data_IF_356912232644
#
_entry.id   IF_356912232644
#
_cell.length_a   1.000
_cell.length_b   1.000
_cell.length_c   1.000
_cell.angle_alpha   90.00
_cell.angle_beta   90.00
_cell.angle_gamma   90.00
#
_symmetry.space_group_name_H-M   'P 1'
#
loop_
_entity.id
_entity.type
_entity.pdbx_description
1 polymer ?
#
# COMPACT_ATOMS: atom_id res chain seq x y z
N UNK A 1 -27.92 -25.81 -6.82
CA UNK A 1 -26.81 -26.47 -7.97
C UNK A 1 -27.01 -25.85 -9.05
N UNK A 2 -26.35 -24.90 -9.45
CA UNK A 2 -25.55 -24.51 -10.86
C UNK A 2 -24.52 -25.10 -11.03
N UNK A 3 -24.56 -26.09 -12.20
CA UNK A 3 -23.27 -26.19 -12.77
C UNK A 3 -22.72 -25.41 -13.36
N UNK A 4 -21.24 -24.89 -12.96
CA UNK A 4 -20.72 -23.61 -13.78
C UNK A 4 -20.30 -24.29 -14.89
N UNK A 5 -21.13 -24.52 -15.88
CA UNK A 5 -20.38 -24.08 -17.21
C UNK A 5 -19.63 -23.28 -17.70
N UNK A 6 -18.26 -24.19 -17.55
CA UNK A 6 -17.04 -23.04 -18.81
C UNK A 6 -17.26 -22.86 -20.03
N UNK A 7 -17.06 -21.46 -19.93
CA UNK A 7 -17.26 -20.36 -20.67
C UNK A 7 -16.85 -20.90 -22.19
N UNK A 8 -17.45 -20.94 -23.42
CA UNK A 8 -17.04 -21.03 -24.52
C UNK A 8 -16.38 -20.24 -25.17
N UNK A 9 -16.08 -19.55 -24.59
CA UNK A 9 -15.12 -17.64 -25.04
C UNK A 9 -14.22 -16.84 -24.38
N UNK A 10 -12.88 -17.29 -25.05
CA UNK A 10 -11.92 -16.29 -24.01
C UNK A 10 -12.31 -14.69 -24.34
N UNK A 11 -11.63 -13.91 -23.77
CA UNK A 11 -11.23 -12.41 -23.90
C UNK A 11 -9.88 -12.24 -23.45
N UNK A 12 -9.14 -11.08 -24.07
CA UNK A 12 -8.70 -10.31 -22.94
C UNK A 12 -9.05 -9.30 -22.38
N UNK A 13 -8.32 -8.74 -21.26
CA UNK A 13 -8.44 -7.61 -20.32
C UNK A 13 -7.54 -6.94 -20.13
N UNK A 14 -7.85 -5.48 -20.54
CA UNK A 14 -6.81 -4.91 -19.66
C UNK A 14 -7.04 -3.69 -18.76
N UNK A 15 -6.23 -3.28 -17.96
CA UNK A 15 -6.85 -2.92 -16.97
C UNK A 15 -6.02 -1.71 -16.41
N UNK A 16 -6.83 -0.24 -16.60
CA UNK A 16 -6.23 1.20 -16.60
C UNK A 16 -6.03 1.62 -15.12
N UNK A 17 -4.86 2.11 -14.75
CA UNK A 17 -4.51 2.49 -13.45
C UNK A 17 -5.69 3.82 -12.84
N UNK A 18 -6.08 4.10 -12.23
CA UNK A 18 -6.83 5.44 -11.48
C UNK A 18 -7.57 4.98 -10.04
N UNK A 19 -7.73 5.71 -9.18
CA UNK A 19 -8.16 5.75 -7.97
C UNK A 19 -9.24 5.06 -7.74
N UNK A 20 -10.34 4.92 -9.05
CA UNK A 20 -11.80 4.99 -8.62
C UNK A 20 -11.96 3.36 -9.31
N UNK A 21 -10.90 3.55 -10.11
CA UNK A 21 -11.11 2.28 -11.38
C UNK A 21 -11.17 0.55 -10.20
N UNK A 22 -10.10 0.90 -9.06
CA UNK A 22 -10.41 -0.39 -8.04
C UNK A 22 -11.13 -0.79 -7.60
N UNK A 23 -12.05 -0.09 -7.10
CA UNK A 23 -13.46 -0.73 -6.79
C UNK A 23 -14.27 -1.20 -7.35
N UNK A 24 -14.31 -1.07 -9.01
CA UNK A 24 -14.88 -1.16 -10.15
C UNK A 24 -15.09 -2.45 -10.76
N UNK A 25 -13.33 -2.70 -10.98
CA UNK A 25 -12.87 -3.74 -11.67
C UNK A 25 -13.52 -5.07 -11.08
N UNK A 26 -13.63 -5.54 -9.40
CA UNK A 26 -13.64 -6.74 -9.10
C UNK A 26 -15.16 -7.17 -9.50
N UNK A 27 -16.12 -6.33 -9.41
CA UNK A 27 -17.49 -6.85 -9.80
C UNK A 27 -17.47 -6.78 -11.59
N UNK A 28 -16.90 -5.54 -11.88
CA UNK A 28 -17.00 -5.81 -13.42
C UNK A 28 -16.07 -7.41 -14.18
N UNK A 29 -14.98 -7.86 -13.59
CA UNK A 29 -14.86 -8.59 -13.79
C UNK A 29 -15.47 -10.40 -13.93
N UNK A 30 -16.84 -10.19 -12.44
CA UNK A 30 -17.27 -11.18 -11.93
C UNK A 30 -18.55 -11.62 -12.93
N UNK A 31 -18.63 -9.95 -13.80
CA UNK A 31 -19.67 -10.03 -14.35
C UNK A 31 -19.40 -10.58 -15.85
N UNK A 32 -18.01 -10.33 -16.48
CA UNK A 32 -17.35 -10.39 -17.57
C UNK A 32 -17.07 -12.27 -17.67
N UNK A 33 -16.82 -12.63 -16.05
CA UNK A 33 -16.42 -14.04 -16.24
C UNK A 33 -17.74 -15.19 -16.28
N UNK A 34 -18.94 -14.84 -16.48
CA UNK A 34 -19.98 -15.76 -16.78
C UNK A 34 -20.21 -16.13 -18.24
N UNK A 35 -19.81 -14.97 -18.94
CA UNK A 35 -19.74 -15.25 -20.31
C UNK A 35 -18.30 -15.82 -21.00
N UNK A 36 -17.09 -15.12 -20.34
CA UNK A 36 -15.76 -14.85 -20.69
C UNK A 36 -14.93 -15.93 -20.10
N UNK A 37 -13.57 -16.52 -20.76
CA UNK A 37 -12.33 -17.14 -19.77
C UNK A 37 -11.49 -15.99 -20.19
N UNK A 38 -10.45 -15.43 -19.08
CA UNK A 38 -9.52 -14.71 -19.70
C UNK A 38 -8.54 -15.41 -19.95
N UNK A 39 -7.77 -15.13 -20.91
CA UNK A 39 -6.33 -15.67 -21.47
C UNK A 39 -5.21 -15.39 -21.33
N UNK A 40 -5.42 -13.70 -21.75
CA UNK A 40 -4.66 -12.61 -21.38
C UNK A 40 -5.24 -11.27 -20.64
N UNK A 41 -4.07 -11.38 -19.58
CA UNK A 41 -4.87 -10.08 -18.27
C UNK A 41 -4.02 -8.92 -18.58
N UNK A 42 -3.93 -8.07 -18.63
CA UNK A 42 -3.00 -6.54 -18.51
C UNK A 42 -3.57 -5.80 -17.40
N UNK A 43 -2.41 -5.28 -17.10
CA UNK A 43 -3.08 -4.14 -15.55
C UNK A 43 -1.59 -2.70 -15.56
N UNK A 44 -2.05 -1.82 -15.26
CA UNK A 44 -0.87 -0.93 -14.69
C UNK A 44 -1.19 0.20 -13.49
N UNK A 45 -0.58 0.40 -12.71
CA UNK A 45 -1.13 0.74 -11.01
C UNK A 45 -2.13 -0.10 -10.75
N UNK A 46 -3.12 0.70 -10.27
CA UNK A 46 -4.47 0.05 -9.64
C UNK A 46 -4.93 -0.87 -10.63
N UNK A 47 -4.78 -0.72 -11.53
CA UNK A 47 -4.87 -1.76 -12.64
C UNK A 47 -4.40 -3.09 -12.79
N UNK A 48 -3.15 -2.69 -12.36
CA UNK A 48 -1.94 -3.98 -12.31
C UNK A 48 -2.31 -5.07 -10.82
N UNK A 49 -3.06 -4.62 -9.57
CA UNK A 49 -3.17 -5.17 -8.48
C UNK A 49 -4.86 -5.77 -9.26
N UNK A 50 -5.44 -5.44 -9.80
CA UNK A 50 -6.74 -5.96 -10.62
C UNK A 50 -6.70 -7.12 -11.17
N UNK A 51 -5.49 -6.83 -12.01
CA UNK A 51 -4.93 -8.00 -13.12
C UNK A 51 -4.57 -9.51 -12.24
N UNK A 52 -3.67 -8.83 -11.59
CA UNK A 52 -3.39 -10.32 -10.33
C UNK A 52 -4.47 -10.91 -9.82
N UNK A 53 -5.25 -9.87 -9.01
CA UNK A 53 -6.77 -10.69 -8.49
C UNK A 53 -7.50 -11.34 -9.54
N UNK A 54 -7.84 -10.84 -10.77
CA UNK A 54 -8.11 -11.66 -12.13
C UNK A 54 -7.42 -12.69 -12.31
N UNK A 55 -5.99 -12.67 -12.11
CA UNK A 55 -5.87 -14.14 -12.60
C UNK A 55 -5.38 -15.05 -11.75
N UNK A 56 -5.85 -14.71 -10.69
CA UNK A 56 -5.67 -15.50 -9.82
C UNK A 56 -7.30 -16.35 -9.64
N UNK A 57 -8.57 -15.33 -9.78
CA UNK A 57 -9.68 -15.78 -10.07
C UNK A 57 -10.04 -17.12 -10.97
N UNK A 58 -9.23 -16.20 -12.32
CA UNK A 58 -9.26 -17.37 -13.24
C UNK A 58 -8.81 -18.71 -12.70
N UNK A 59 -7.59 -18.39 -12.26
CA UNK A 59 -6.77 -19.83 -11.64
C UNK A 59 -7.92 -20.83 -11.23
N UNK A 60 -8.62 -20.46 -9.93
CA UNK A 60 -9.14 -20.58 -9.15
C UNK A 60 -10.50 -20.97 -9.62
N UNK A 61 -10.54 -20.95 -10.59
CA UNK A 61 -12.01 -20.61 -11.53
C UNK A 61 -12.79 -21.97 -11.18
N UNK A 62 -11.99 -23.13 -11.05
CA UNK A 62 -12.87 -24.68 -11.05
C UNK A 62 -13.20 -25.00 -9.39
N UNK A 63 -13.00 -24.15 -8.72
CA UNK A 63 -12.68 -24.11 -7.16
C UNK A 63 -13.61 -23.34 -6.69
N UNK A 64 -14.38 -24.42 -5.02
CA UNK A 64 -15.83 -24.04 -4.95
C UNK A 64 -15.75 -22.99 -3.40
N UNK A 65 -16.19 -21.45 -3.84
CA UNK A 65 -15.84 -20.40 -3.00
C UNK A 65 -14.50 -19.94 -3.22
N UNK A 66 -13.58 -20.19 -4.49
CA UNK A 66 -12.70 -19.83 -4.54
C UNK A 66 -12.92 -18.68 -5.85
N UNK A 67 -12.03 -17.90 -6.92
CA UNK A 67 -12.02 -17.66 -8.09
C UNK A 67 -13.00 -16.10 -8.31
N UNK A 68 -13.88 -16.18 -9.35
CA UNK A 68 -14.84 -14.97 -9.17
C UNK A 68 -15.76 -14.95 -8.15
N UNK A 69 -16.48 -15.86 -7.28
CA UNK A 69 -17.08 -16.12 -5.78
C UNK A 69 -16.49 -15.20 -4.63
N UNK A 70 -15.03 -15.45 -4.85
CA UNK A 70 -14.04 -14.59 -3.84
C UNK A 70 -14.17 -13.14 -4.60
N UNK A 71 -13.83 -12.28 -5.27
CA UNK A 71 -13.86 -11.48 -5.60
C UNK A 71 -14.90 -10.45 -5.76
N UNK A 72 -16.54 -11.40 -5.61
CA UNK A 72 -17.21 -10.75 -5.22
C UNK A 72 -17.54 -10.08 -4.47
N UNK A 73 -16.97 -10.91 -3.02
CA UNK A 73 -16.88 -9.84 -1.64
C UNK A 73 -15.99 -9.02 -1.34
N UNK A 74 -15.13 -8.25 -2.17
CA UNK A 74 -13.98 -7.68 -2.25
C UNK A 74 -14.59 -5.94 -2.11
N UNK A 75 -15.68 -5.88 -2.96
CA UNK A 75 -16.20 -4.23 -2.26
C UNK A 75 -16.69 -4.44 -0.99
N UNK A 76 -17.10 -5.09 -0.69
CA UNK A 76 -17.74 -5.37 0.73
C UNK A 76 -17.14 -5.17 1.59
N UNK A 77 -15.87 -6.28 1.03
CA UNK A 77 -14.99 -5.98 2.48
C UNK A 77 -13.70 -4.36 2.22
N UNK A 78 -13.10 -3.87 1.68
CA UNK A 78 -12.63 -3.07 0.96
C UNK A 78 -13.06 -1.80 1.61
N UNK A 79 -14.59 -1.60 0.83
CA UNK A 79 -15.48 -0.49 1.06
C UNK A 79 -15.53 0.72 2.53
N UNK A 80 -15.74 -0.28 3.57
CA UNK A 80 -16.18 0.59 4.83
C UNK A 80 -14.30 0.42 5.19
N UNK A 81 -13.53 -0.65 4.76
CA UNK A 81 -12.52 -0.59 5.68
C UNK A 81 -10.93 -0.16 5.06
N UNK A 82 -11.56 0.71 3.67
CA UNK A 82 -9.99 1.00 2.97
C UNK A 82 -8.92 1.90 3.88
N UNK A 83 -9.72 2.78 4.47
CA UNK A 83 -8.53 3.37 5.12
C UNK A 83 -7.53 3.49 6.45
N UNK A 84 -8.53 1.97 6.85
CA UNK A 84 -7.59 1.28 7.64
C UNK A 84 -6.93 0.46 7.71
N UNK A 85 -6.82 -0.29 6.07
CA UNK A 85 -5.75 -0.94 5.34
C UNK A 85 -4.48 -0.31 5.35
N UNK A 86 -4.67 1.00 5.52
CA UNK A 86 -3.06 1.69 4.69
C UNK A 86 -2.81 2.69 6.59
N UNK A 87 -1.88 1.65 7.10
CA UNK A 87 -1.26 2.08 8.17
C UNK A 87 -0.03 2.80 8.55
N UNK A 88 0.16 3.59 9.37
CA UNK A 88 1.70 4.54 8.99
C UNK A 88 2.03 3.86 9.89
N UNK A 89 3.76 4.11 9.05
CA UNK A 89 4.35 3.59 10.53
C UNK A 89 4.14 4.63 11.81
N UNK A 90 4.25 4.53 13.43
CA UNK A 90 4.03 4.96 14.53
C UNK A 90 4.79 6.76 14.13
N UNK A 91 6.10 6.21 13.86
CA UNK A 91 6.60 7.71 13.95
C UNK A 91 5.73 8.80 12.81
N UNK A 92 5.16 8.12 11.55
CA UNK A 92 4.73 9.21 10.39
C UNK A 92 3.18 9.19 10.57
N UNK A 93 2.44 8.69 11.70
CA UNK A 93 1.26 8.57 11.94
C UNK A 93 0.66 9.96 12.16
N UNK A 94 1.58 11.36 13.01
CA UNK A 94 0.86 12.62 12.42
C UNK A 94 0.61 13.04 10.90
N UNK A 95 1.92 12.57 10.06
CA UNK A 95 1.96 13.02 8.47
C UNK A 95 0.34 12.65 8.03
N UNK A 96 0.44 11.41 8.11
CA UNK A 96 -0.76 10.55 7.99
C UNK A 96 -2.33 11.15 8.03
N UNK A 97 -2.71 11.99 9.15
CA UNK A 97 -3.12 11.88 9.97
C UNK A 97 -3.84 13.78 9.42
N UNK A 98 -2.57 14.29 9.06
CA UNK A 98 -2.57 15.43 8.24
C UNK A 98 -3.24 15.25 6.62
N UNK A 99 -2.49 14.19 6.38
CA UNK A 99 -3.06 14.00 4.66
C UNK A 99 -4.95 13.58 4.59
N UNK A 100 -4.59 12.80 5.74
CA UNK A 100 -6.11 12.22 5.59
C UNK A 100 -7.50 13.54 5.89
N UNK A 101 -6.95 14.42 6.45
CA UNK A 101 -7.68 15.79 6.85
C UNK A 101 -7.73 16.38 5.65
N UNK A 102 -6.62 16.10 5.33
CA UNK A 102 -6.68 17.41 4.00
C UNK A 102 -7.48 16.96 2.67
N UNK A 103 -7.43 15.64 2.75
CA UNK A 103 -8.33 14.67 1.40
C UNK A 103 -10.33 14.73 1.92
N UNK A 104 -10.30 14.78 2.91
CA UNK A 104 -12.09 14.86 4.02
C UNK A 104 -12.09 16.14 3.32
N UNK A 105 -11.33 17.42 3.58
CA UNK A 105 -12.24 19.08 3.35
C UNK A 105 -12.28 19.14 2.38
N UNK A 106 -13.24 19.99 2.10
CA UNK A 106 -14.07 20.55 0.87
C UNK A 106 -13.54 21.76 -0.23
N UNK A 107 -12.58 22.49 1.10
CA UNK A 107 -12.22 24.07 0.34
C UNK A 107 -11.02 24.03 0.64
N UNK A 108 -10.19 25.17 0.34
CA UNK A 108 -9.36 25.66 0.45
C UNK A 108 -8.67 25.52 2.17
N UNK A 109 -9.74 26.50 2.53
CA UNK A 109 -9.80 27.18 3.87
C UNK A 109 -9.68 25.73 5.17
N UNK A 110 -10.56 25.21 4.98
CA UNK A 110 -11.14 23.71 5.53
C UNK A 110 -9.85 23.23 5.42
N UNK A 111 -9.27 22.85 4.64
CA UNK A 111 -8.12 22.55 4.31
C UNK A 111 -7.06 22.62 5.04
N UNK A 112 -6.18 23.83 4.73
CA UNK A 112 -5.71 24.30 5.49
C UNK A 112 -5.98 24.28 7.25
N UNK A 113 -7.22 24.51 7.28
CA UNK A 113 -8.08 24.64 9.14
C UNK A 113 -7.22 23.26 9.76
N UNK A 114 -8.33 22.06 8.68
CA UNK A 114 -8.18 20.43 9.34
C UNK A 114 -6.93 20.03 9.39
N UNK A 115 -5.47 20.23 8.55
CA UNK A 115 -4.16 19.87 8.31
C UNK A 115 -3.69 21.05 9.71
N UNK A 116 -4.03 21.89 10.14
CA UNK A 116 -3.31 22.59 11.26
C UNK A 116 -3.51 21.75 12.44
N UNK A 117 -5.02 21.68 12.55
CA UNK A 117 -5.67 21.17 13.91
C UNK A 117 -5.16 19.40 14.26
N UNK A 118 -5.08 19.03 12.64
CA UNK A 118 -4.59 17.69 12.61
C UNK A 118 -2.81 17.48 13.59
N UNK A 119 -1.65 18.67 13.22
CA UNK A 119 -0.43 18.70 13.21
C UNK A 119 -0.44 18.80 14.46
N UNK A 120 -1.46 19.94 15.13
CA UNK A 120 -1.19 20.67 16.62
C UNK A 120 -1.87 19.07 17.40
N UNK A 121 -2.69 18.27 16.98
CA UNK A 121 -2.85 17.11 18.05
C UNK A 121 -1.92 15.71 17.90
N UNK A 122 -1.00 16.02 16.50
CA UNK A 122 -0.53 15.00 16.45
C UNK A 122 1.22 15.00 17.17
N UNK A 123 1.26 16.94 17.04
CA UNK A 123 2.36 17.03 17.87
C UNK A 123 2.20 17.95 19.29
N UNK A 124 1.30 17.23 19.57
CA UNK A 124 1.42 17.45 21.17
C UNK A 124 1.99 18.45 22.20
N UNK A 125 2.94 17.74 21.84
CA UNK A 125 4.29 17.75 22.98
C UNK A 125 5.14 19.24 22.35
N UNK A 126 5.15 19.06 21.04
CA UNK A 126 5.74 20.57 20.57
C UNK A 126 5.47 21.87 20.61
N UNK A 127 3.80 21.42 20.48
CA UNK A 127 2.79 22.56 20.06
C UNK A 127 2.76 23.15 21.69
N UNK A 128 2.50 22.31 22.80
CA UNK A 128 2.81 22.80 24.56
C UNK A 128 3.89 23.74 24.81
N UNK A 129 5.06 22.86 24.07
CA UNK A 129 6.67 23.46 24.01
C UNK A 129 6.72 25.13 23.61
N UNK A 130 6.13 24.80 22.36
CA UNK A 130 5.86 26.05 21.65
C UNK A 130 5.11 27.68 22.34
N UNK A 131 3.78 27.18 22.36
CA UNK A 131 3.23 27.94 22.87
C UNK A 131 3.20 28.44 24.77
N UNK A 132 4.39 27.76 25.51
CA UNK A 132 4.44 27.92 26.82
C UNK A 132 5.15 29.19 26.94
N UNK A 133 6.24 29.80 26.32
CA UNK A 133 7.03 30.80 26.75
C UNK A 133 5.74 32.14 26.82
N UNK A 134 4.93 31.66 25.54
CA UNK A 134 3.98 32.97 25.53
C UNK A 134 3.12 32.85 26.46
N UNK A 135 2.30 32.07 26.73
CA UNK A 135 1.24 31.63 27.88
C UNK A 135 2.08 32.62 29.33
N UNK A 136 2.99 31.66 29.54
CA UNK A 136 4.26 32.62 30.97
C UNK A 136 4.31 34.08 30.69
N UNK A 137 4.80 34.73 29.85
CA UNK A 137 4.16 35.80 29.34
C UNK A 137 3.11 37.26 29.29
N UNK A 138 2.33 35.64 29.11
CA UNK A 138 0.38 36.42 29.36
C UNK A 138 -0.06 36.51 30.65
N UNK A 139 0.64 35.34 31.62
CA UNK A 139 0.06 35.36 33.03
C UNK A 139 0.73 36.85 33.40
N UNK A 140 2.10 36.43 33.04
CA UNK A 140 2.68 37.33 34.14
C UNK A 140 1.90 39.10 34.01
N UNK A 141 2.18 38.96 32.43
CA UNK A 141 1.33 40.80 32.55
C UNK A 141 -0.59 40.77 32.51
N UNK A 142 -0.79 39.65 32.99
CA UNK A 142 -2.17 39.84 33.31
C UNK A 142 -1.85 39.90 35.01
N UNK A 143 -0.89 39.69 35.84
CA UNK A 143 -1.06 39.29 37.31
C UNK A 143 -0.07 41.17 37.37
N UNK A 144 0.32 41.27 36.75
CA UNK A 144 1.25 42.69 37.41
C UNK A 144 0.46 43.70 36.33
N UNK A 145 -0.57 43.67 35.96
CA UNK A 145 -1.63 44.49 35.70
C UNK A 145 -1.19 45.76 34.09
N UNK A 146 -0.21 45.01 33.57
CA UNK A 146 0.78 45.74 32.56
C UNK A 146 0.11 45.10 31.09
N UNK A 147 -0.94 45.53 30.70
CA UNK A 147 -2.10 45.10 29.30
C UNK A 147 -1.32 45.10 28.19
N UNK A 148 -0.36 45.91 28.09
CA UNK A 148 0.75 45.84 26.90
C UNK A 148 1.64 44.84 26.43
N UNK A 149 1.78 44.22 27.15
CA UNK A 149 2.62 43.02 27.17
C UNK A 149 1.66 41.55 27.26
N UNK A 150 0.30 41.45 27.02
CA UNK A 150 -0.45 40.56 27.10
C UNK A 150 -0.70 40.21 25.74
N UNK A 151 -0.47 41.36 24.75
CA UNK A 151 -0.64 41.31 23.33
C UNK A 151 0.93 40.76 22.69
N UNK A 152 1.65 40.78 23.45
CA UNK A 152 3.02 40.53 23.10
C UNK A 152 3.04 38.74 23.60
N UNK A 153 2.70 38.55 24.31
CA UNK A 153 2.55 37.33 25.04
C UNK A 153 1.22 36.07 24.19
N UNK A 154 0.41 37.12 23.49
CA UNK A 154 -0.36 35.64 22.69
C UNK A 154 0.42 35.66 21.27
N UNK A 155 1.06 37.15 20.95
CA UNK A 155 1.88 36.92 19.73
C UNK A 155 3.13 36.00 19.50
N UNK A 156 3.65 35.91 20.94
CA UNK A 156 5.07 34.99 21.38
C UNK A 156 4.21 33.28 21.22
N UNK A 157 2.95 33.09 21.73
CA UNK A 157 2.66 32.12 21.78
C UNK A 157 2.86 31.53 20.39
N UNK A 158 1.88 32.19 19.46
CA UNK A 158 1.30 32.08 18.27
C UNK A 158 2.25 31.76 17.58
N UNK A 159 3.68 32.47 17.42
CA UNK A 159 4.98 32.21 16.48
C UNK A 159 5.41 31.19 16.83
N UNK A 160 5.83 30.76 18.49
CA UNK A 160 5.70 29.28 19.19
C UNK A 160 5.56 28.21 19.10
N UNK A 161 4.34 28.20 18.89
CA UNK A 161 3.79 27.39 18.20
C UNK A 161 3.62 26.86 16.99
N UNK A 162 3.90 27.83 15.92
CA UNK A 162 3.88 27.75 14.46
C UNK A 162 5.79 27.18 14.02
N UNK A 163 6.46 28.06 14.81
CA UNK A 163 7.91 27.46 14.74
C UNK A 163 7.92 26.00 15.35
N UNK A 164 7.25 26.08 16.46
CA UNK A 164 7.67 24.22 17.01
C UNK A 164 7.12 22.79 15.91
N UNK A 165 6.12 23.68 15.21
CA UNK A 165 5.18 22.54 14.64
C UNK A 165 6.13 22.84 13.31
N UNK A 166 6.55 23.70 12.04
CA UNK A 166 7.17 23.80 11.14
C UNK A 166 8.23 23.39 11.64
N UNK A 167 9.12 22.90 13.16
CA UNK A 167 10.41 22.04 13.38
C UNK A 167 9.79 20.46 13.15
N UNK A 168 9.02 20.48 13.72
CA UNK A 168 8.13 18.81 13.55
C UNK A 168 8.06 18.23 12.46
N UNK A 169 7.78 18.58 11.67
CA UNK A 169 7.27 18.51 9.99
C UNK A 169 9.12 18.44 9.37
N UNK A 170 9.36 19.25 9.48
CA UNK A 170 10.99 19.47 8.68
C UNK A 170 11.49 18.10 9.46
N UNK A 171 11.81 17.97 10.89
CA UNK A 171 12.43 16.60 11.19
C UNK A 171 11.63 15.13 10.85
N UNK A 172 10.42 15.46 10.67
CA UNK A 172 9.64 13.83 10.57
C UNK A 172 10.14 14.31 8.46
N UNK A 173 10.11 14.96 8.25
CA UNK A 173 10.63 14.93 6.32
C UNK A 173 12.29 14.55 6.33
N UNK A 174 13.06 15.15 7.05
CA UNK A 174 14.61 14.59 6.72
C UNK A 174 15.16 13.53 7.87
N UNK A 175 14.24 13.39 8.84
CA UNK A 175 14.47 11.77 9.73
C UNK A 175 13.93 10.98 9.68
N UNK A 176 12.38 11.02 9.46
CA UNK A 176 11.28 9.79 9.83
C UNK A 176 10.56 9.23 8.41
N UNK A 177 10.72 9.98 7.35
CA UNK A 177 10.25 9.38 5.84
C UNK A 177 11.32 8.61 5.36
N UNK A 178 12.90 9.13 5.51
CA UNK A 178 14.03 8.40 4.47
C UNK A 178 13.84 6.56 4.84
N UNK A 179 13.95 6.54 6.47
CA UNK A 179 13.80 5.69 6.69
C UNK A 179 13.06 4.49 6.34
N UNK A 180 11.65 5.06 5.37
CA UNK A 180 10.71 4.24 6.01
C UNK A 180 10.26 4.49 3.68
N UNK A 181 11.02 4.64 3.28
CA UNK A 181 10.89 5.21 1.94
C UNK A 181 10.29 6.22 1.16
N UNK A 182 10.31 7.13 1.96
CA UNK A 182 9.52 7.81 1.31
C UNK A 182 7.91 7.78 1.66
N UNK A 183 7.71 6.86 1.97
CA UNK A 183 6.10 6.33 2.07
C UNK A 183 6.18 6.46 3.48
N UNK A 184 4.45 6.94 3.96
CA UNK A 184 3.97 7.10 5.07
C UNK A 184 3.10 5.60 5.88
N UNK A 185 3.18 5.00 4.68
CA UNK A 185 2.28 3.39 5.25
C UNK A 185 3.58 2.28 4.69
N UNK A 186 4.26 1.67 5.32
CA UNK A 186 4.72 0.28 4.75
C UNK A 186 3.87 -0.65 3.77
N UNK A 187 2.64 -0.65 3.81
CA UNK A 187 1.62 -1.58 3.56
C UNK A 187 1.53 -3.02 4.35
N UNK A 188 2.36 -3.17 4.88
CA UNK A 188 2.07 -4.77 6.12
C UNK A 188 1.61 -3.80 7.29
N UNK A 189 1.11 -4.96 7.75
CA UNK A 189 0.36 -4.81 9.46
C UNK A 189 1.34 -4.08 10.53
N UNK A 190 0.88 -3.37 10.98
CA UNK A 190 1.64 -2.36 12.08
C UNK A 190 1.32 -3.35 13.40
N UNK A 191 2.31 -3.37 14.30
CA UNK A 191 2.09 -3.65 15.87
C UNK A 191 0.68 -3.26 16.36
N UNK A 192 -0.07 -4.01 16.63
CA UNK A 192 -1.22 -3.76 17.56
C UNK A 192 -2.33 -3.55 16.83
N UNK A 193 -2.02 -3.56 15.77
CA UNK A 193 -3.32 -2.54 14.62
C UNK A 193 -4.17 -4.68 14.16
N UNK A 194 -5.43 -4.22 13.96
CA UNK A 194 -6.34 -4.85 13.23
C UNK A 194 -7.36 -3.81 12.47
N UNK A 195 -7.32 -4.18 11.51
CA UNK A 195 -7.12 -5.50 10.23
C UNK A 195 -5.96 -5.53 9.96
N UNK A 196 -5.78 -6.30 9.09
CA UNK A 196 -5.01 -6.35 8.36
C UNK A 196 -4.07 -5.32 7.42
N UNK A 197 -3.20 -4.98 7.43
CA UNK A 197 -2.15 -4.13 6.21
C UNK A 197 -2.58 -4.60 4.32
N UNK A 198 -3.02 -3.63 4.09
CA UNK A 198 -3.18 -3.47 2.74
C UNK A 198 -2.13 -4.53 1.30
N UNK A 199 -0.99 -5.15 2.11
CA UNK A 199 -0.44 -5.82 1.41
C UNK A 199 -0.73 -7.45 1.96
N UNK A 200 -0.76 -7.43 3.07
CA UNK A 200 -1.01 -8.65 3.78
C UNK A 200 -2.59 -9.35 3.32
N UNK A 201 -3.64 -8.10 3.32
CA UNK A 201 -5.05 -8.57 2.45
C UNK A 201 -4.84 -8.75 1.23
N UNK A 202 -3.99 -7.77 0.42
CA UNK A 202 -3.77 -8.45 -1.01
C UNK A 202 -3.32 -9.52 -1.34
N UNK A 203 -2.22 -9.96 -0.58
CA UNK A 203 -1.44 -11.33 -0.81
C UNK A 203 -2.41 -12.39 -0.18
N UNK A 204 -3.37 -12.35 0.61
CA UNK A 204 -4.51 -13.14 1.37
C UNK A 204 -5.54 -12.98 0.15
N UNK A 205 -6.07 -12.17 -0.49
CA UNK A 205 -7.17 -12.08 -1.59
C UNK A 205 -6.68 -12.67 -2.88
N UNK A 206 -5.19 -13.41 -3.26
CA UNK A 206 -4.63 -13.93 -4.43
C UNK A 206 -5.01 -15.25 -4.28
N UNK A 207 -4.03 -15.28 -2.56
CA UNK A 207 -4.43 -16.89 -2.58
C UNK A 207 -5.75 -17.45 -2.01
N UNK A 208 -6.43 -16.52 -1.66
CA UNK A 208 -7.90 -17.51 -1.71
C UNK A 208 -8.49 -17.44 -2.65
N UNK A 209 -8.35 -16.06 -3.79
CA UNK A 209 -9.12 -16.51 -5.18
C UNK A 209 -8.36 -17.61 -6.19
N UNK A 210 -7.30 -17.89 -6.04
CA UNK A 210 -6.56 -18.97 -6.41
C UNK A 210 -6.76 -20.02 -6.08
N UNK A 211 -7.57 -20.33 -4.95
CA UNK A 211 -8.18 -21.57 -4.03
C UNK A 211 -7.58 -22.10 -2.89
N UNK A 212 -5.72 -21.46 -3.05
CA UNK A 212 -4.73 -21.63 -2.23
C UNK A 212 -5.37 -21.75 -0.07
N UNK A 213 -4.90 -22.87 0.09
CA UNK A 213 -5.31 -22.79 2.10
C UNK A 213 -4.02 -21.86 2.50
N UNK A 214 -3.74 -21.53 3.70
CA UNK A 214 -2.83 -20.79 4.53
C UNK A 214 -1.90 -22.20 4.68
N UNK A 215 -0.86 -21.74 4.42
CA UNK A 215 0.57 -22.94 4.19
C UNK A 215 0.92 -23.56 3.16
N UNK A 216 -0.06 -23.11 1.96
CA UNK A 216 0.33 -23.23 0.95
C UNK A 216 1.23 -22.53 -0.29
N UNK A 217 1.94 -22.49 -0.47
CA UNK A 217 3.02 -22.05 -1.43
C UNK A 217 2.63 -20.61 -2.24
N UNK A 218 3.16 -19.62 -2.10
CA UNK A 218 2.35 -18.46 -3.17
C UNK A 218 2.22 -18.72 -4.15
N UNK A 219 0.37 -18.25 -4.76
CA UNK A 219 0.62 -18.21 -6.29
C UNK A 219 1.57 -17.87 -7.23
N UNK A 220 2.21 -18.33 -8.46
CA UNK A 220 3.69 -17.64 -9.15
C UNK A 220 2.73 -17.71 -10.68
N UNK A 221 3.77 -17.07 -11.47
CA UNK A 221 3.23 -16.86 -12.88
C UNK A 221 3.39 -18.39 -13.68
N UNK A 222 4.21 -19.37 -12.73
CA UNK A 222 4.65 -20.49 -13.31
C UNK A 222 3.40 -21.40 -13.22
N UNK A 223 2.81 -21.63 -12.01
CA UNK A 223 1.35 -21.53 -11.83
C UNK A 223 -0.02 -21.44 -13.13
N UNK A 224 0.21 -19.96 -13.19
CA UNK A 224 -0.77 -19.28 -14.19
C UNK A 224 -0.42 -20.08 -15.48
N UNK A 225 1.07 -19.81 -16.32
CA UNK A 225 1.11 -21.01 -17.33
C UNK A 225 0.92 -22.84 -17.46
N UNK A 226 0.58 -22.94 -16.18
CA UNK A 226 0.17 -24.59 -16.24
C UNK A 226 -0.75 -24.74 -15.14
N UNK A 227 -1.94 -24.16 -15.18
CA UNK A 227 -3.10 -24.55 -14.45
C UNK A 227 -3.54 -25.76 -14.16
N UNK A 228 -4.13 -26.12 -12.68
CA UNK A 228 -4.59 -27.36 -12.86
C UNK A 228 -5.70 -27.94 -13.75
N UNK A 229 -5.95 -29.44 -13.46
CA UNK A 229 -6.92 -29.84 -14.95
C UNK A 229 -6.83 -29.82 -16.17
N UNK A 230 -5.34 -29.30 -16.75
CA UNK A 230 -5.51 -29.36 -17.89
C UNK A 230 -6.20 -27.64 -18.56
N UNK A 231 -6.69 -26.49 -17.82
CA UNK A 231 -6.74 -25.51 -18.30
C UNK A 231 -5.64 -24.88 -19.51
N UNK A 232 -6.39 -23.88 -20.00
CA UNK A 232 -5.52 -23.45 -20.87
C UNK A 232 -4.54 -21.88 -20.01
N UNK A 233 -3.32 -21.65 -20.34
CA UNK A 233 -2.44 -20.92 -19.70
C UNK A 233 -3.18 -19.59 -19.49
N UNK A 234 -2.67 -18.55 -18.44
CA UNK A 234 -3.47 -17.54 -17.92
C UNK A 234 -2.34 -16.47 -18.26
N UNK A 235 -1.86 -15.69 -19.37
CA UNK A 235 -1.01 -14.91 -19.17
C UNK A 235 -1.09 -13.40 -18.45
N UNK A 236 -0.43 -13.20 -17.93
CA UNK A 236 -0.55 -11.99 -16.83
C UNK A 236 0.57 -11.19 -16.93
N UNK A 237 -0.16 -9.73 -17.42
CA UNK A 237 1.26 -8.81 -17.61
C UNK A 237 0.86 -7.70 -17.03
N UNK A 238 1.73 -7.39 -16.00
CA UNK A 238 1.75 -6.12 -14.79
C UNK A 238 2.71 -5.30 -15.54
N UNK A 239 2.47 -3.87 -15.38
CA UNK A 239 3.94 -2.81 -15.93
C UNK A 239 4.03 -1.91 -14.34
N UNK A 240 5.30 -1.89 -14.58
CA UNK A 240 5.38 -0.90 -13.04
C UNK A 240 6.82 -0.18 -13.77
N UNK A 241 7.41 0.58 -13.01
CA UNK A 241 8.20 1.77 -13.51
C UNK A 241 9.76 1.74 -12.69
N UNK A 242 11.04 1.70 -13.29
CA UNK A 242 11.86 1.82 -12.56
C UNK A 242 11.82 3.44 -12.30
N UNK A 243 12.42 4.19 -10.73
CA UNK A 243 12.14 4.94 -11.22
C UNK A 243 13.42 5.82 -11.48
N UNK A 244 14.59 5.05 -11.52
CA UNK A 244 16.44 5.12 -11.44
C UNK A 244 16.44 5.53 -12.96
N UNK A 245 15.39 4.50 -13.74
CA UNK A 245 15.91 4.14 -15.33
C UNK A 245 14.67 4.93 -15.98
N UNK A 246 13.95 5.71 -15.38
CA UNK A 246 12.78 6.10 -15.63
C UNK A 246 12.21 5.79 -17.02
N UNK A 247 12.15 4.58 -16.95
CA UNK A 247 11.12 3.08 -17.40
C UNK A 247 9.71 2.52 -17.32
N UNK A 248 8.97 2.10 -18.15
CA UNK A 248 8.00 1.29 -17.53
C UNK A 248 9.25 -0.62 -18.09
N UNK A 249 8.43 -1.15 -16.91
CA UNK A 249 8.91 -2.81 -17.12
C UNK A 249 7.73 -3.28 -16.94
N UNK A 250 7.64 -4.83 -18.05
CA UNK A 250 6.83 -5.86 -17.29
C UNK A 250 7.10 -6.63 -16.33
N UNK A 251 5.58 -7.11 -15.89
CA UNK A 251 6.29 -8.20 -15.24
C UNK A 251 5.35 -9.59 -15.39
N UNK A 252 5.79 -10.48 -15.62
CA UNK A 252 7.12 -10.94 -15.11
C UNK A 252 8.13 -10.66 -16.40
N UNK A 253 8.92 -10.40 -15.07
CA UNK A 253 10.82 -9.93 -15.87
C UNK A 253 11.32 -11.49 -16.62
N UNK A 254 11.36 -11.00 -17.66
CA UNK A 254 12.45 -12.04 -18.91
C UNK A 254 13.82 -12.54 -18.66
N UNK A 255 14.31 -11.18 -17.45
CA UNK A 255 15.87 -11.19 -17.34
C UNK A 255 16.36 -10.75 -15.87
N UNK A 256 17.68 -11.30 -15.48
CA UNK A 256 17.89 -11.21 -14.09
C UNK A 256 18.33 -9.46 -13.83
N UNK A 257 17.62 -8.39 -14.57
CA UNK A 257 18.30 -7.04 -14.10
C UNK A 257 17.84 -6.58 -13.14
N UNK A 258 17.05 -6.88 -11.97
CA UNK A 258 16.83 -5.94 -11.19
C UNK A 258 17.33 -7.24 -9.52
N UNK A 259 17.57 -6.70 -8.67
CA UNK A 259 17.96 -7.44 -7.38
C UNK A 259 16.98 -6.52 -6.41
N UNK A 260 16.97 -7.18 -4.97
CA UNK A 260 16.74 -7.12 -3.84
C UNK A 260 17.30 -6.84 -2.74
N UNK A 261 17.12 -6.11 -1.41
CA UNK A 261 17.72 -6.21 -0.39
C UNK A 261 16.44 -6.86 0.75
N UNK A 262 16.75 -7.86 1.23
CA UNK A 262 15.97 -8.79 2.30
C UNK A 262 15.23 -7.80 3.49
N UNK A 263 16.11 -6.92 3.75
CA UNK A 263 16.29 -5.94 4.98
C UNK A 263 14.91 -5.12 4.76
N UNK A 264 14.74 -4.40 3.67
CA UNK A 264 14.04 -3.62 2.87
C UNK A 264 12.66 -4.13 2.81
N UNK A 265 12.76 -5.39 1.94
CA UNK A 265 11.55 -5.89 1.46
C UNK A 265 10.94 -6.67 2.37
N UNK A 266 11.22 -6.70 3.83
CA UNK A 266 10.83 -7.77 5.01
C UNK A 266 9.81 -6.19 5.70
N UNK A 267 10.33 -5.40 5.53
CA UNK A 267 9.41 -4.43 5.89
C UNK A 267 8.11 -3.81 4.85
N UNK A 268 8.19 -4.43 4.07
CA UNK A 268 6.89 -4.14 2.89
C UNK A 268 6.06 -5.28 2.14
N UNK A 269 6.47 -6.45 2.14
CA UNK A 269 5.84 -7.63 1.89
C UNK A 269 5.67 -8.90 3.52
N UNK A 270 4.64 -9.31 2.96
CA UNK A 270 4.63 -10.76 3.93
C UNK A 270 5.34 -11.23 4.17
N UNK A 271 5.44 -12.04 5.10
CA UNK A 271 6.70 -13.11 5.25
C UNK A 271 6.60 -14.38 4.56
N UNK A 272 5.47 -15.17 4.34
CA UNK A 272 5.32 -15.89 3.23
C UNK A 272 5.49 -15.82 1.71
N UNK A 273 5.08 -15.07 1.77
CA UNK A 273 5.89 -14.19 0.24
C UNK A 273 7.54 -13.73 -0.01
N UNK A 274 8.00 -13.31 1.19
CA UNK A 274 9.40 -13.39 1.16
C UNK A 274 9.94 -13.98 1.38
N UNK A 275 9.66 -15.64 2.50
CA UNK A 275 10.55 -16.25 2.59
C UNK A 275 10.26 -17.28 1.20
N UNK A 276 9.53 -17.28 0.41
CA UNK A 276 9.31 -17.92 -0.73
C UNK A 276 9.98 -17.39 -1.91
N UNK A 277 10.21 -15.82 -1.50
CA UNK A 277 11.07 -15.42 -2.72
C UNK A 277 13.01 -15.84 -2.79
N UNK A 278 12.60 -15.66 -1.08
CA UNK A 278 14.53 -16.10 -0.88
C UNK A 278 14.54 -18.04 -1.34
N UNK A 279 13.90 -18.48 -0.64
CA UNK A 279 13.71 -20.00 -0.97
C UNK A 279 13.86 -20.35 -2.30
N UNK A 280 13.26 -19.61 -3.66
CA UNK A 280 13.57 -19.79 -4.73
C UNK A 280 14.43 -18.62 -5.55
N UNK A 281 14.48 -18.06 -5.06
CA UNK A 281 15.32 -16.68 -5.67
C UNK A 281 17.28 -16.94 -6.05
N UNK A 282 17.22 -17.05 -6.55
CA UNK A 282 19.20 -16.37 -6.66
C UNK A 282 19.50 -15.43 -5.69
N UNK A 283 21.12 -15.86 -5.08
CA UNK A 283 21.70 -14.59 -3.73
C UNK A 283 22.46 -13.83 -5.29
N UNK A 284 22.64 -12.68 -4.63
CA UNK A 284 22.93 -11.59 -5.67
C UNK A 284 24.74 -11.11 -4.58
N UNK A 285 25.74 -11.31 -4.85
CA UNK A 285 26.78 -10.87 -3.73
C UNK A 285 26.86 -9.37 -4.51
N UNK A 286 26.74 -8.83 -3.87
CA UNK A 286 27.48 -7.13 -3.43
C UNK A 286 28.87 -7.01 -3.68
N UNK A 287 30.11 -6.72 -4.03
CA UNK A 287 31.51 -6.49 -3.75
C UNK A 287 31.09 -5.82 -2.40
N UNK A 288 32.03 -5.12 -1.49
CA UNK A 288 31.58 -4.65 -0.22
C UNK A 288 30.52 -4.57 0.86
N UNK A 289 29.79 -5.49 0.70
CA UNK A 289 28.40 -5.22 1.65
C UNK A 289 28.22 -6.80 2.06
N UNK A 290 29.59 -7.46 2.93
CA UNK A 290 29.09 -8.60 3.57
C UNK A 290 28.02 -8.40 4.71
N UNK A 291 27.58 -7.54 4.68
CA UNK A 291 26.30 -7.66 6.10
C UNK A 291 24.83 -7.40 5.59
N UNK A 292 24.36 -7.46 4.30
CA UNK A 292 23.47 -7.58 3.80
C UNK A 292 23.28 -8.61 2.46
N UNK A 293 22.23 -9.28 2.41
CA UNK A 293 21.56 -10.61 1.81
C UNK A 293 21.21 -9.82 0.07
N UNK A 294 21.01 -9.90 -0.51
CA UNK A 294 20.93 -9.35 -2.19
C UNK A 294 20.56 -10.55 -2.51
N UNK A 295 18.97 -10.73 -3.60
CA UNK A 295 18.94 -11.35 -4.37
C UNK A 295 17.76 -11.08 -5.39
N UNK A 296 18.25 -11.73 -6.96
CA UNK A 296 17.79 -11.52 -8.05
C UNK A 296 16.06 -11.29 -7.75
N UNK A 297 15.24 -11.12 -8.62
CA UNK A 297 13.96 -10.69 -8.80
C UNK A 297 13.78 -11.88 -9.47
N UNK A 298 13.01 -12.63 -9.50
CA UNK A 298 13.05 -13.86 -9.74
C UNK A 298 12.26 -13.82 -11.39
N UNK A 299 12.63 -14.69 -12.18
CA UNK A 299 12.15 -14.71 -13.50
C UNK A 299 11.41 -15.32 -13.47
N UNK A 300 10.60 -15.13 -14.99
CA UNK A 300 9.45 -15.76 -15.29
C UNK A 300 9.95 -17.61 -15.18
N UNK A 301 10.72 -17.71 -15.52
CA UNK A 301 11.59 -19.44 -15.45
C UNK A 301 12.08 -19.68 -14.22
N UNK A 302 12.26 -19.42 -13.61
CA UNK A 302 12.25 -19.49 -12.38
C UNK A 302 11.08 -19.51 -11.11
N UNK A 303 10.19 -19.23 -11.37
CA UNK A 303 8.72 -19.39 -10.69
C UNK A 303 7.75 -20.80 -11.09
N UNK A 304 8.37 -21.79 -11.71
CA UNK A 304 8.73 -23.00 -12.37
C UNK A 304 7.88 -24.09 -10.95
#
# INVERSE_FOLDING_TARGET
>A
MTTSQKPAESCDIVMKGGITSGVVYPLAMVELAKKFRFANIGGTSAGAIAAAAAAAAEYGRPIQDAGFARLEKVPQEVGPNILSMFQPSPALTPLFNMFVAALRAKGKTERSFAMFAAAVRGYRLAALLGVAPGVIIAVIALLSTAWGWLCFGVLAAAVGLNAALAWRLLKAANTELPPNDYGLCPGIRQCGSAPDGFTDWLALLIQEAAGRKPGDPPLTFGDLDAPPDGAPAINLAMVTTSLMEERPYTLPMQNERFSFRISEWRKIFPKEVLDFLIANGRPFEVENDEQEEFFYFPERSSCR
#
